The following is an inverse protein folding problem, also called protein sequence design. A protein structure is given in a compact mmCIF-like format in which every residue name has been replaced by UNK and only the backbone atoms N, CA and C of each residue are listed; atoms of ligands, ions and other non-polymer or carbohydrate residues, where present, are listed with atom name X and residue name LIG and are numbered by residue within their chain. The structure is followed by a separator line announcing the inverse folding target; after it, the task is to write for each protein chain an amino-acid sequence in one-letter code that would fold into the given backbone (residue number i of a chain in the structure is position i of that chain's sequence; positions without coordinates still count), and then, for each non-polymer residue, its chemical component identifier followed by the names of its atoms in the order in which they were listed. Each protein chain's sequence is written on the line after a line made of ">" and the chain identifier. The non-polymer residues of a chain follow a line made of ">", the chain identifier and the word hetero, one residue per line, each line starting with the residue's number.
data_IF_657677440677
#
_entry.id   IF_657677440677
#
_cell.length_a   1.000
_cell.length_b   1.000
_cell.length_c   1.000
_cell.angle_alpha   90.00
_cell.angle_beta   90.00
_cell.angle_gamma   90.00
#
_symmetry.space_group_name_H-M   'P 1'
#
loop_
_entity.id
_entity.type
_entity.pdbx_description
1 polymer ?
#
# COMPACT_ATOMS: atom_id res chain seq x y z
N UNK A 1 -19.45 -25.11 8.22
CA UNK A 1 -17.98 -24.58 7.57
C UNK A 1 -16.92 -25.24 7.55
N UNK A 2 -15.72 -25.28 7.50
CA UNK A 2 -14.65 -25.62 7.90
C UNK A 2 -13.92 -24.79 8.44
N UNK A 3 -12.83 -25.40 9.32
CA UNK A 3 -11.91 -23.77 9.97
C UNK A 3 -10.29 -24.75 9.70
N UNK A 4 -10.07 -23.35 9.93
CA UNK A 4 -8.23 -23.79 9.22
C UNK A 4 -7.53 -22.45 9.85
N UNK A 5 -6.10 -22.13 10.01
CA UNK A 5 -5.65 -21.52 9.89
C UNK A 5 -4.81 -20.92 9.13
N UNK A 6 -4.69 -19.55 9.29
CA UNK A 6 -3.97 -18.72 8.54
C UNK A 6 -3.49 -17.43 9.22
N UNK A 7 -2.63 -16.37 8.76
CA UNK A 7 -2.00 -15.57 9.19
C UNK A 7 -2.43 -13.71 9.02
N UNK A 8 -2.97 -13.16 9.72
CA UNK A 8 -2.94 -11.85 9.98
C UNK A 8 -1.77 -10.74 9.97
N UNK A 9 -1.34 -9.80 9.15
CA UNK A 9 -0.28 -8.91 9.58
C UNK A 9 -0.56 -7.33 8.90
N UNK A 10 -0.36 -6.43 9.75
CA UNK A 10 -0.13 -4.89 9.20
C UNK A 10 0.67 -4.74 8.04
N UNK A 11 0.04 -3.92 6.76
CA UNK A 11 0.77 -4.50 5.63
C UNK A 11 1.91 -3.26 5.09
N UNK A 12 1.38 -2.25 6.07
CA UNK A 12 2.11 -0.78 5.96
C UNK A 12 3.10 -0.79 7.17
N UNK A 13 2.77 -1.48 8.43
CA UNK A 13 3.74 -1.61 9.63
C UNK A 13 4.94 -2.35 9.11
N UNK A 14 4.77 -3.70 8.66
CA UNK A 14 5.83 -4.67 8.05
C UNK A 14 6.74 -3.44 7.23
N UNK A 15 6.20 -2.71 5.92
CA UNK A 15 7.07 -1.91 5.20
C UNK A 15 7.68 -0.99 5.75
N UNK A 16 6.97 -0.38 6.99
CA UNK A 16 8.02 0.78 7.61
C UNK A 16 9.05 -0.22 8.50
N UNK A 17 8.65 -1.31 9.00
CA UNK A 17 9.46 -2.06 10.09
C UNK A 17 10.81 -2.45 8.74
N UNK A 18 10.79 -2.99 7.73
CA UNK A 18 11.78 -3.40 6.32
C UNK A 18 12.00 -2.10 6.30
N UNK A 19 12.01 -0.71 5.89
CA UNK A 19 12.39 0.48 5.46
C UNK A 19 13.71 1.08 6.63
N UNK A 20 13.35 0.83 8.14
CA UNK A 20 13.51 0.91 8.84
C UNK A 20 15.12 0.35 9.06
N UNK A 21 14.96 -1.46 9.06
CA UNK A 21 15.48 -2.55 8.97
C UNK A 21 16.66 -2.33 7.73
N UNK A 22 16.15 -1.37 7.11
CA UNK A 22 17.22 -1.01 6.06
C UNK A 22 18.42 -0.13 6.51
N UNK A 23 18.43 0.71 7.45
CA UNK A 23 19.46 1.89 8.44
C UNK A 23 20.04 1.11 9.18
N UNK A 24 19.27 0.10 9.88
CA UNK A 24 20.29 -0.70 11.13
C UNK A 24 20.90 -1.56 10.28
N UNK A 25 21.20 -2.22 8.94
CA UNK A 25 22.26 -2.74 8.08
C UNK A 25 22.81 -1.56 7.84
N UNK A 26 22.73 0.00 7.69
CA UNK A 26 23.71 0.52 7.10
C UNK A 26 23.53 0.92 5.75
N UNK A 27 22.57 0.86 5.00
CA UNK A 27 21.86 1.45 3.88
C UNK A 27 20.91 2.65 4.00
N UNK A 28 20.52 2.96 3.22
CA UNK A 28 19.56 4.28 3.18
C UNK A 28 18.18 4.27 2.28
N UNK A 29 17.03 4.45 3.12
CA UNK A 29 16.21 4.47 2.23
C UNK A 29 14.99 6.22 2.39
N UNK A 30 14.68 7.06 1.36
CA UNK A 30 14.15 7.98 0.97
C UNK A 30 12.74 7.85 0.34
N UNK A 31 11.84 8.94 1.21
CA UNK A 31 10.32 9.01 0.96
C UNK A 31 10.11 10.15 0.26
N UNK A 32 9.34 10.40 -0.44
CA UNK A 32 8.83 11.92 -1.31
C UNK A 32 9.81 12.18 -2.46
N UNK A 33 10.76 11.16 -2.93
CA UNK A 33 12.13 11.17 -4.10
C UNK A 33 11.31 10.65 -4.74
N UNK A 34 10.98 11.01 -5.89
CA UNK A 34 10.45 10.69 -7.23
C UNK A 34 11.51 10.09 -8.57
N UNK A 35 11.67 8.86 -9.01
CA UNK A 35 12.33 8.67 -10.04
C UNK A 35 11.57 9.73 -11.39
N UNK A 36 12.62 10.28 -12.15
CA UNK A 36 12.22 10.52 -13.35
C UNK A 36 12.93 10.64 -14.38
N UNK A 37 14.28 9.84 -14.59
CA UNK A 37 15.00 9.30 -14.88
C UNK A 37 16.11 8.54 -14.56
N UNK A 38 16.44 8.23 -16.02
CA UNK A 38 17.57 7.00 -15.87
C UNK A 38 19.07 7.69 -16.30
N UNK A 39 20.38 7.02 -16.06
CA UNK A 39 21.18 7.62 -15.91
C UNK A 39 21.85 6.79 -16.73
N UNK A 40 22.77 6.87 -18.50
CA UNK A 40 23.22 5.57 -19.03
C UNK A 40 24.48 6.21 -19.10
N UNK A 41 24.90 5.06 -18.58
CA UNK A 41 26.90 4.98 -18.82
C UNK A 41 27.26 4.02 -19.68
N UNK A 42 28.12 3.78 -20.69
CA UNK A 42 28.72 3.08 -21.89
C UNK A 42 27.45 1.79 -22.13
N UNK A 43 26.35 2.34 -22.30
CA UNK A 43 25.25 1.95 -22.76
C UNK A 43 24.67 0.70 -22.16
N UNK A 44 24.93 1.02 -20.71
CA UNK A 44 24.14 0.27 -19.60
C UNK A 44 23.75 1.53 -18.88
N UNK A 45 22.47 0.98 -17.67
CA UNK A 45 21.90 1.77 -16.83
C UNK A 45 22.82 1.69 -15.49
N UNK A 46 23.39 3.20 -14.99
CA UNK A 46 24.65 3.30 -14.11
C UNK A 46 24.16 4.08 -12.62
N UNK A 47 22.59 4.74 -12.99
CA UNK A 47 21.95 5.69 -11.98
C UNK A 47 20.47 5.34 -12.32
N UNK A 48 20.03 6.72 -11.51
CA UNK A 48 18.60 7.50 -11.26
C UNK A 48 18.85 8.81 -11.19
N UNK A 49 18.03 9.50 -12.02
CA UNK A 49 17.28 11.00 -11.83
C UNK A 49 16.30 10.81 -10.93
N UNK A 50 15.95 11.69 -9.87
CA UNK A 50 15.27 11.98 -9.05
C UNK A 50 14.70 13.30 -9.11
N UNK A 51 13.46 13.38 -7.99
CA UNK A 51 13.31 15.04 -7.71
C UNK A 51 12.43 14.74 -6.27
N UNK A 52 13.59 15.33 -5.46
CA UNK A 52 12.45 15.14 -3.96
C UNK A 52 11.30 16.27 -3.95
N UNK A 53 10.10 15.42 -3.84
CA UNK A 53 8.89 16.42 -4.12
C UNK A 53 8.73 17.00 -2.64
N UNK A 54 9.11 17.45 -1.77
CA UNK A 54 9.53 18.47 -0.52
C UNK A 54 10.05 19.43 -0.96
N UNK A 55 11.24 19.40 -1.32
CA UNK A 55 11.98 20.60 -1.75
C UNK A 55 11.77 21.40 -2.95
N UNK A 56 11.41 20.06 -3.86
CA UNK A 56 11.89 20.44 -5.37
C UNK A 56 13.00 20.30 -5.79
N UNK A 57 14.01 19.81 -5.14
CA UNK A 57 15.52 19.60 -4.99
C UNK A 57 16.04 18.77 -6.55
N UNK A 58 16.40 18.64 -7.59
CA UNK A 58 16.70 17.73 -8.61
C UNK A 58 17.76 16.87 -7.50
N UNK A 59 17.76 15.61 -7.69
CA UNK A 59 19.02 14.33 -7.02
C UNK A 59 19.28 13.79 -8.45
N UNK A 60 20.26 13.01 -8.09
CA UNK A 60 21.19 12.35 -9.06
C UNK A 60 22.02 11.36 -8.05
N UNK A 61 21.56 10.02 -8.86
CA UNK A 61 22.39 8.93 -7.94
C UNK A 61 22.81 7.62 -8.80
N UNK A 62 23.90 7.72 -8.61
CA UNK A 62 24.92 6.36 -9.21
C UNK A 62 24.93 4.97 -8.51
N UNK A 63 24.80 3.81 -9.17
CA UNK A 63 24.99 2.78 -8.42
C UNK A 63 25.14 1.67 -9.94
N UNK A 64 26.01 0.40 -9.36
CA UNK A 64 26.35 -0.58 -10.09
C UNK A 64 25.18 -1.64 -10.90
N UNK A 65 24.08 -1.33 -9.61
CA UNK A 65 22.69 -2.12 -10.54
C UNK A 65 21.75 -1.05 -9.85
N UNK A 66 20.51 -0.98 -11.25
CA UNK A 66 19.24 -0.51 -10.63
C UNK A 66 18.37 -1.37 -10.85
N UNK A 67 17.77 -1.52 -10.14
CA UNK A 67 16.32 -2.38 -9.85
C UNK A 67 15.08 -1.68 -9.74
N UNK A 68 14.10 -1.62 -10.61
CA UNK A 68 12.55 -1.27 -10.63
C UNK A 68 11.80 -2.42 -10.10
N UNK A 69 11.63 -1.93 -8.66
CA UNK A 69 10.55 -2.43 -8.26
C UNK A 69 8.97 -1.79 -7.70
N UNK A 70 8.56 -0.84 -8.81
CA UNK A 70 7.34 0.32 -8.83
C UNK A 70 6.22 -0.42 -8.72
N UNK A 71 5.97 -1.82 -8.59
CA UNK A 71 4.69 -2.25 -8.30
C UNK A 71 3.78 -1.90 -9.78
N UNK A 72 2.51 -1.49 -9.20
CA UNK A 72 1.83 -1.14 -10.89
C UNK A 72 1.93 -0.27 -11.95
N UNK A 73 3.03 0.46 -11.47
CA UNK A 73 3.92 1.09 -11.97
C UNK A 73 5.30 1.26 -13.19
N UNK A 74 5.87 -0.38 -12.75
CA UNK A 74 6.85 -0.81 -12.99
C UNK A 74 6.89 -0.54 -14.74
N UNK A 75 6.14 -0.34 -15.78
CA UNK A 75 6.05 0.02 -17.02
C UNK A 75 6.39 1.39 -17.05
N UNK A 76 6.37 2.08 -16.61
CA UNK A 76 6.28 3.64 -16.62
C UNK A 76 8.28 4.00 -16.51
N UNK A 77 9.02 2.98 -15.79
CA UNK A 77 10.30 2.98 -15.25
C UNK A 77 10.99 2.43 -16.84
N UNK A 78 10.25 1.29 -16.88
CA UNK A 78 10.90 0.14 -18.11
C UNK A 78 11.00 1.41 -19.50
N UNK A 79 9.91 1.95 -19.42
CA UNK A 79 9.55 3.06 -21.06
C UNK A 79 10.57 3.95 -20.90
N UNK A 80 11.39 4.34 -19.77
CA UNK A 80 12.47 5.34 -19.33
C UNK A 80 13.84 5.09 -19.88
N UNK A 81 14.06 3.40 -19.95
CA UNK A 81 15.59 3.07 -21.06
C UNK A 81 14.67 2.76 -22.19
N UNK A 82 13.09 2.16 -22.46
CA UNK A 82 12.87 1.74 -23.76
C UNK A 82 11.41 2.36 -24.08
N UNK A 83 11.59 3.35 -24.65
CA UNK A 83 9.84 3.95 -25.23
C UNK A 83 9.21 2.93 -25.39
N UNK A 84 9.55 2.36 -26.43
CA UNK A 84 8.39 1.09 -27.24
C UNK A 84 8.26 -0.14 -26.94
N UNK A 85 8.60 0.03 -25.18
CA UNK A 85 8.29 -1.46 -24.84
C UNK A 85 7.39 -2.03 -24.57
N UNK A 86 6.45 -2.87 -24.79
CA UNK A 86 5.54 -3.89 -24.83
C UNK A 86 4.57 -4.16 -23.14
N UNK A 87 3.68 -3.45 -22.82
CA UNK A 87 3.25 -3.55 -21.24
C UNK A 87 3.61 -5.12 -20.65
N UNK A 88 4.07 -4.94 -19.59
CA UNK A 88 4.16 -6.38 -19.02
C UNK A 88 3.09 -6.57 -17.37
N UNK A 89 2.24 -5.14 -17.19
CA UNK A 89 1.69 -5.11 -16.59
C UNK A 89 -0.23 -5.41 -17.20
N UNK A 90 -1.13 -5.59 -16.71
CA UNK A 90 -2.57 -5.75 -16.59
C UNK A 90 -2.96 -5.57 -14.88
N UNK A 91 -3.17 -4.24 -14.64
CA UNK A 91 -3.42 -3.82 -13.83
C UNK A 91 -4.67 -4.21 -13.49
N UNK A 92 -5.32 -4.81 -11.79
CA UNK A 92 -6.67 -5.26 -11.60
C UNK A 92 -7.05 -4.42 -10.22
N UNK A 93 -8.26 -3.78 -9.80
CA UNK A 93 -8.44 -2.88 -8.90
C UNK A 93 -9.67 -4.07 -7.98
N UNK A 94 -8.96 -3.54 -6.64
CA UNK A 94 -9.70 -4.60 -5.26
C UNK A 94 -10.18 -3.61 -4.22
N UNK A 95 -11.75 -3.77 -4.20
CA UNK A 95 -11.98 -2.48 -3.30
C UNK A 95 -12.53 -3.91 -1.64
N UNK A 96 -11.92 -2.96 -0.39
CA UNK A 96 -12.88 -3.33 0.28
C UNK A 96 -13.78 -2.27 1.19
N UNK A 97 -14.46 -2.23 2.33
CA UNK A 97 -15.81 -1.45 2.85
C UNK A 97 -15.10 -2.16 4.05
N UNK A 98 -15.46 -1.07 5.54
CA UNK A 98 -14.96 -1.34 6.49
C UNK A 98 -16.09 -0.65 7.00
N UNK A 99 -16.64 -1.71 8.80
CA UNK A 99 -17.62 -1.85 9.53
C UNK A 99 -17.24 -1.56 10.74
N UNK A 100 -18.02 -1.76 11.98
CA UNK A 100 -17.88 -1.75 13.04
C UNK A 100 -17.61 -3.38 12.94
N UNK A 101 -17.04 -3.81 15.03
CA UNK A 101 -17.01 -5.14 14.75
C UNK A 101 -17.98 -5.95 15.42
N UNK A 102 -18.83 -5.19 15.44
CA UNK A 102 -19.99 -5.72 16.10
C UNK A 102 -20.90 -6.62 15.05
N UNK A 103 -20.59 -6.10 13.74
CA UNK A 103 -21.41 -6.94 12.53
C UNK A 103 -20.86 -8.42 12.49
N UNK A 104 -19.98 -8.73 12.74
CA UNK A 104 -19.19 -10.31 12.68
C UNK A 104 -19.90 -11.24 13.70
N UNK A 105 -20.59 -12.00 13.72
CA UNK A 105 -20.86 -13.07 14.46
C UNK A 105 -20.36 -13.88 15.07
N UNK A 106 -18.88 -13.53 15.44
CA UNK A 106 -17.78 -14.41 15.93
C UNK A 106 -16.21 -13.38 15.73
N UNK A 107 -15.34 -14.22 16.22
CA UNK A 107 -13.95 -13.37 16.23
C UNK A 107 -12.96 -13.38 15.25
N UNK A 108 -13.28 -15.00 14.10
CA UNK A 108 -12.98 -15.55 13.16
C UNK A 108 -13.00 -14.75 11.84
N UNK A 109 -12.05 -14.65 11.35
CA UNK A 109 -12.56 -14.32 9.84
C UNK A 109 -13.11 -15.31 9.21
N UNK A 110 -14.06 -15.09 8.09
CA UNK A 110 -15.02 -16.17 7.27
C UNK A 110 -14.33 -15.34 5.90
N UNK A 111 -14.22 -16.54 4.96
CA UNK A 111 -13.98 -17.23 3.59
C UNK A 111 -15.31 -17.62 2.81
N UNK A 112 -16.03 -16.95 1.91
CA UNK A 112 -16.84 -16.85 1.18
C UNK A 112 -16.02 -17.35 -0.36
N UNK A 113 -16.30 -18.85 -0.34
CA UNK A 113 -15.16 -19.48 -1.15
C UNK A 113 -15.95 -19.11 -2.83
N UNK A 114 -17.15 -18.91 -2.96
CA UNK A 114 -18.13 -18.58 -4.14
C UNK A 114 -18.88 -17.95 -3.86
N UNK A 115 -19.27 -16.58 -4.44
CA UNK A 115 -20.44 -15.46 -4.27
C UNK A 115 -21.07 -15.86 -5.76
N UNK A 116 -22.10 -15.18 -5.92
CA UNK A 116 -23.22 -15.36 -7.52
C UNK A 116 -22.42 -15.02 -8.51
N UNK A 117 -21.60 -14.94 -8.49
CA UNK A 117 -20.42 -14.29 -9.99
C UNK A 117 -19.45 -14.95 -9.41
N UNK A 118 -19.33 -16.24 -9.11
CA UNK A 118 -17.95 -16.72 -8.74
C UNK A 118 -16.35 -16.00 -8.02
N UNK A 119 -16.39 -14.91 -7.66
CA UNK A 119 -15.29 -14.69 -6.93
C UNK A 119 -15.52 -15.08 -5.21
N UNK A 120 -14.26 -14.64 -4.81
CA UNK A 120 -14.31 -14.68 -3.09
C UNK A 120 -14.33 -13.45 -2.30
N UNK A 121 -15.31 -13.57 -1.25
CA UNK A 121 -15.30 -12.77 -0.44
C UNK A 121 -14.65 -13.22 0.83
N UNK A 122 -14.29 -12.20 1.58
CA UNK A 122 -13.46 -11.93 2.99
C UNK A 122 -14.21 -11.02 3.65
N UNK A 123 -14.55 -11.97 5.51
CA UNK A 123 -14.71 -11.12 6.42
C UNK A 123 -14.18 -10.62 7.57
N UNK A 124 -13.16 -10.27 7.45
CA UNK A 124 -12.17 -9.92 8.73
C UNK A 124 -12.28 -9.51 9.68
N UNK A 125 -11.83 -9.50 10.87
CA UNK A 125 -11.97 -9.02 12.03
C UNK A 125 -10.69 -8.29 12.04
N UNK A 126 -10.41 -6.75 12.54
CA UNK A 126 -9.29 -6.32 12.05
C UNK A 126 -9.42 -4.52 12.81
N UNK A 127 -8.30 -4.86 13.60
CA UNK A 127 -8.60 -3.68 14.75
C UNK A 127 -9.88 -3.14 15.24
N UNK A 128 -10.48 -3.78 15.88
CA UNK A 128 -12.36 -3.61 16.49
C UNK A 128 -13.11 -3.02 15.48
N UNK A 129 -12.83 -3.63 14.36
CA UNK A 129 -13.63 -3.20 12.43
C UNK A 129 -13.72 -4.57 12.11
N UNK A 130 -14.23 -4.56 10.77
CA UNK A 130 -14.47 -6.17 10.20
C UNK A 130 -13.93 -5.21 8.56
N UNK A 131 -13.32 -6.05 7.87
CA UNK A 131 -13.10 -5.68 6.38
C UNK A 131 -13.90 -6.54 5.65
N UNK A 132 -14.39 -5.99 4.72
CA UNK A 132 -15.48 -6.57 4.26
C UNK A 132 -14.51 -6.67 2.33
N UNK A 133 -14.56 -7.23 2.06
CA UNK A 133 -13.83 -7.37 0.62
C UNK A 133 -13.13 -9.16 0.14
N UNK A 134 -12.82 -9.00 -1.00
CA UNK A 134 -12.56 -7.46 -2.18
C UNK A 134 -12.76 -8.34 -3.52
N UNK A 135 -13.28 -7.23 -4.32
CA UNK A 135 -13.64 -6.98 -5.38
C UNK A 135 -12.23 -7.28 -6.91
N UNK A 136 -12.30 -7.78 -8.06
CA UNK A 136 -11.23 -8.25 -8.59
C UNK A 136 -11.82 -7.26 -10.24
N UNK A 137 -11.48 -5.89 -10.67
CA UNK A 137 -11.98 -4.91 -11.30
C UNK A 137 -10.59 -4.66 -12.47
N UNK A 138 -10.72 -5.26 -13.48
CA UNK A 138 -9.78 -4.28 -14.50
C UNK A 138 -9.82 -3.30 -14.65
N UNK A 139 -8.51 -3.06 -14.63
CA UNK A 139 -7.94 -1.21 -14.80
C UNK A 139 -7.01 -0.87 -16.47
N UNK A 140 -7.20 0.04 -17.34
CA UNK A 140 -6.38 0.61 -18.30
C UNK A 140 -5.33 1.46 -17.56
N UNK A 141 -5.81 2.13 -16.56
CA UNK A 141 -5.27 2.99 -15.81
C UNK A 141 -4.40 2.27 -14.70
N UNK A 142 -3.71 3.56 -13.82
CA UNK A 142 -2.74 3.20 -12.62
C UNK A 142 -2.63 4.84 -11.73
N UNK A 143 -3.92 5.15 -11.47
CA UNK A 143 -4.25 5.70 -10.32
C UNK A 143 -2.96 5.86 -9.46
N UNK A 144 -2.66 7.06 -9.03
CA UNK A 144 -2.01 6.84 -7.66
C UNK A 144 -2.77 6.66 -6.36
N UNK A 145 -4.17 7.26 -6.35
CA UNK A 145 -5.38 7.22 -5.60
C UNK A 145 -6.90 6.32 -6.71
N UNK A 146 -6.51 5.26 -6.46
CA UNK A 146 -7.51 4.26 -7.21
C UNK A 146 -9.03 4.66 -5.98
N UNK A 147 -10.34 4.81 -6.78
CA UNK A 147 -11.87 5.03 -6.12
C UNK A 147 -12.75 3.48 -6.09
N UNK A 148 -12.86 3.01 -5.29
CA UNK A 148 -14.29 2.48 -5.67
C UNK A 148 -15.11 2.63 -6.55
N UNK A 149 -15.69 1.63 -6.84
CA UNK A 149 -17.49 2.25 -7.85
C UNK A 149 -18.52 1.62 -7.24
N UNK A 150 -19.30 2.28 -7.44
CA UNK A 150 -20.36 1.97 -6.57
C UNK A 150 -21.22 0.75 -6.67
N UNK A 151 -20.90 -0.18 -8.00
CA UNK A 151 -21.43 -1.70 -8.04
C UNK A 151 -20.42 -2.34 -7.46
N UNK A 152 -19.48 -2.09 -7.00
CA UNK A 152 -18.14 -2.60 -6.44
C UNK A 152 -18.61 -2.69 -4.78
N UNK A 153 -19.19 -1.63 -4.25
CA UNK A 153 -19.57 -1.15 -3.21
C UNK A 153 -20.83 -2.04 -2.97
N UNK A 154 -21.72 -1.77 -3.72
CA UNK A 154 -23.54 -2.30 -3.83
C UNK A 154 -23.20 -3.83 -3.46
N UNK A 155 -22.16 -4.44 -4.38
CA UNK A 155 -21.89 -6.09 -4.57
C UNK A 155 -21.16 -6.65 -2.72
N UNK A 156 -20.52 -5.86 -2.43
CA UNK A 156 -19.90 -6.32 -1.38
C UNK A 156 -21.08 -6.01 -0.32
N UNK A 157 -21.86 -4.80 0.11
CA UNK A 157 -22.53 -5.04 0.79
C UNK A 157 -23.81 -6.39 0.83
N UNK A 158 -24.41 -6.55 -0.41
CA UNK A 158 -24.86 -7.46 -0.99
C UNK A 158 -24.38 -8.84 -0.30
N UNK A 159 -23.55 -9.19 -0.75
CA UNK A 159 -22.61 -10.13 -0.23
C UNK A 159 -22.71 -10.88 1.07
N UNK A 160 -22.17 -9.41 1.63
CA UNK A 160 -21.84 -9.47 3.24
C UNK A 160 -22.92 -9.98 4.21
N UNK A 161 -24.04 -9.08 3.77
CA UNK A 161 -25.38 -9.28 4.75
C UNK A 161 -26.21 -10.93 4.51
N UNK A 162 -25.45 -11.50 4.11
CA UNK A 162 -26.21 -13.26 4.22
C UNK A 162 -24.95 -13.69 5.59
N UNK A 163 -23.94 -13.22 5.59
CA UNK A 163 -23.32 -13.75 6.34
C UNK A 163 -22.66 -12.94 8.50
N UNK A 164 -23.50 -11.58 8.22
CA UNK A 164 -23.18 -10.53 9.25
C UNK A 164 -24.45 -10.78 10.18
N UNK A 165 -24.53 -10.12 11.17
CA UNK A 165 -25.77 -10.42 12.15
C UNK A 165 -26.60 -9.55 11.70
N UNK A 166 -26.30 -8.36 10.85
CA UNK A 166 -27.38 -7.98 10.36
C UNK A 166 -27.34 -7.77 8.98
N UNK A 167 -27.66 -6.77 7.94
CA UNK A 167 -27.89 -6.64 6.36
C UNK A 167 -27.11 -5.33 6.66
N UNK A 168 -25.52 -5.06 5.84
CA UNK A 168 -25.16 -3.29 6.07
C UNK A 168 -25.91 -2.61 5.12
N UNK A 169 -26.18 -1.23 5.14
CA UNK A 169 -26.44 -0.40 4.32
C UNK A 169 -24.70 0.64 4.08
N UNK A 170 -24.87 1.43 3.10
CA UNK A 170 -23.67 2.27 2.90
C UNK A 170 -23.52 3.58 4.07
N UNK A 171 -24.50 3.41 5.02
CA UNK A 171 -24.59 4.29 6.18
C UNK A 171 -23.31 4.07 7.55
N UNK A 172 -23.65 2.28 7.01
CA UNK A 172 -23.01 2.15 8.13
C UNK A 172 -21.47 1.74 7.61
N UNK A 173 -20.72 2.29 6.91
CA UNK A 173 -19.46 2.19 6.18
C UNK A 173 -18.62 2.96 6.85
N UNK A 174 -17.51 2.89 7.73
CA UNK A 174 -16.37 3.61 8.63
C UNK A 174 -15.57 3.82 7.40
N UNK A 175 -15.13 3.66 6.02
CA UNK A 175 -14.43 3.81 5.03
C UNK A 175 -14.55 2.59 4.30
N UNK A 176 -13.86 3.34 3.26
CA UNK A 176 -14.10 1.93 1.94
C UNK A 176 -12.19 2.82 0.97
N UNK A 177 -11.89 1.96 0.60
CA UNK A 177 -10.39 1.57 -0.53
C UNK A 177 -10.24 0.80 -1.06
N UNK A 178 -9.81 1.55 -1.80
CA UNK A 178 -9.19 0.14 -3.37
C UNK A 178 -7.53 0.56 -3.25
N UNK A 179 -7.38 -0.64 -3.99
CA UNK A 179 -5.99 -0.61 -4.45
C UNK A 179 -5.59 -1.47 -5.97
N UNK A 180 -4.86 -1.58 -5.91
CA UNK A 180 -4.10 -1.97 -7.81
C UNK A 180 -3.55 -3.28 -7.64
N UNK A 181 -3.56 -3.90 -7.94
CA UNK A 181 -2.84 -5.35 -8.21
C UNK A 181 -2.00 -5.43 -9.13
N UNK A 182 -0.74 -5.20 -9.55
CA UNK A 182 0.61 -5.52 -10.46
C UNK A 182 0.30 -6.89 -11.28
N UNK A 183 -0.56 -7.43 -11.54
CA UNK A 183 -0.59 -8.54 -12.07
C UNK A 183 0.00 -8.54 -13.46
N UNK A 184 0.29 -9.45 -13.80
CA UNK A 184 1.13 -9.96 -15.34
C UNK A 184 0.49 -10.41 -16.48
N UNK A 185 0.74 -9.62 -17.35
CA UNK A 185 0.10 -9.55 -18.54
C UNK A 185 0.22 -11.32 -19.11
N UNK A 186 -0.63 -11.86 -19.91
CA UNK A 186 -0.36 -13.29 -19.98
C UNK A 186 0.31 -12.99 -21.55
N UNK A 187 1.48 -13.68 -21.42
CA UNK A 187 2.42 -14.18 -22.87
C UNK A 187 1.31 -14.22 -23.69
N UNK A 188 1.53 -13.55 -25.26
CA UNK A 188 0.37 -13.52 -26.17
C UNK A 188 0.62 -14.93 -26.62
N UNK A 189 1.60 -15.49 -26.52
CA UNK A 189 2.05 -17.04 -27.17
C UNK A 189 1.82 -17.80 -26.27
N UNK A 190 1.41 -17.69 -24.74
CA UNK A 190 1.01 -18.47 -23.97
C UNK A 190 0.19 -18.90 -24.00
N UNK A 191 -1.10 -20.44 -24.11
CA UNK A 191 -2.64 -20.90 -23.67
C UNK A 191 -2.86 -19.53 -22.90
N UNK A 192 -4.14 -19.17 -23.23
CA UNK A 192 -4.86 -17.94 -22.65
C UNK A 192 -6.00 -19.12 -21.29
N UNK A 193 -4.44 -19.03 -20.27
CA UNK A 193 -4.72 -19.18 -19.23
C UNK A 193 -4.55 -18.09 -18.04
N UNK A 194 -5.53 -17.93 -16.82
CA UNK A 194 -5.45 -17.14 -16.14
C UNK A 194 -4.00 -16.37 -16.05
N UNK A 195 -4.46 -14.57 -15.27
CA UNK A 195 -3.62 -13.64 -15.43
C UNK A 195 -2.64 -14.42 -14.22
N UNK A 196 -1.23 -14.56 -14.30
CA UNK A 196 -0.52 -15.03 -13.58
C UNK A 196 0.12 -14.44 -12.20
N UNK A 197 -0.45 -14.82 -11.28
CA UNK A 197 0.16 -14.36 -9.88
C UNK A 197 1.59 -14.30 -8.81
N UNK A 198 2.18 -15.16 -10.10
CA UNK A 198 3.80 -15.27 -9.86
C UNK A 198 4.64 -13.50 -9.92
N UNK A 199 5.56 -13.44 -9.27
CA UNK A 199 6.64 -12.86 -9.63
C UNK A 199 7.30 -12.96 -10.68
N UNK A 200 7.91 -12.11 -11.88
CA UNK A 200 9.04 -12.11 -12.87
C UNK A 200 9.72 -11.17 -12.53
N UNK A 201 11.29 -11.60 -12.65
CA UNK A 201 12.41 -10.93 -12.72
C UNK A 201 12.80 -10.48 -14.65
N UNK A 202 12.90 -9.81 -15.00
CA UNK A 202 13.77 -9.36 -16.22
C UNK A 202 14.46 -8.22 -16.40
N UNK A 203 15.36 -8.62 -16.73
CA UNK A 203 16.75 -7.77 -16.86
C UNK A 203 16.59 -6.86 -18.80
N UNK A 204 16.57 -5.79 -19.04
CA UNK A 204 16.74 -4.77 -20.10
C UNK A 204 18.37 -5.15 -20.16
N UNK A 205 18.55 -5.34 -22.14
CA UNK A 205 19.82 -4.77 -22.88
C UNK A 205 20.24 -3.88 -22.11
N UNK A 206 20.19 -2.71 -21.33
CA UNK A 206 20.99 -1.97 -20.49
C UNK A 206 20.81 -1.98 -19.16
N UNK A 207 20.66 -3.21 -18.75
CA UNK A 207 20.76 -4.06 -17.38
C UNK A 207 20.18 -3.25 -16.59
N UNK A 208 19.16 -2.35 -16.75
CA UNK A 208 17.55 -2.34 -16.15
C UNK A 208 16.94 -3.91 -15.49
N UNK A 209 17.24 -3.83 -14.21
CA UNK A 209 16.04 -4.97 -13.64
C UNK A 209 15.18 -4.66 -12.90
N UNK A 210 14.20 -5.38 -13.71
CA UNK A 210 12.70 -4.97 -13.07
C UNK A 210 11.96 -6.14 -12.31
N UNK A 211 11.73 -6.35 -11.42
CA UNK A 211 10.62 -6.75 -10.66
C UNK A 211 9.40 -6.58 -10.66
N UNK A 212 8.26 -7.14 -11.03
CA UNK A 212 6.75 -6.93 -10.62
C UNK A 212 5.82 -8.45 -10.80
N UNK A 213 4.59 -8.57 -10.53
CA UNK A 213 3.63 -9.42 -9.65
C UNK A 213 4.13 -9.53 -8.68
N UNK A 214 3.56 -11.29 -8.42
CA UNK A 214 3.84 -11.52 -6.69
C UNK A 214 2.84 -11.13 -5.98
N UNK A 215 3.22 -11.95 -4.32
CA UNK A 215 2.46 -11.09 -3.50
C UNK A 215 2.79 -10.94 -2.08
N UNK A 216 2.52 -9.71 -1.53
CA UNK A 216 2.78 -9.48 0.18
C UNK A 216 3.54 -10.77 0.75
N UNK A 217 2.78 -12.03 0.68
CA UNK A 217 3.30 -13.44 1.12
C UNK A 217 4.26 -13.75 0.68
N UNK A 218 5.00 -14.04 -0.41
CA UNK A 218 5.75 -14.66 -0.87
C UNK A 218 7.48 -13.27 -1.13
N UNK A 219 6.94 -11.63 -0.34
CA UNK A 219 7.68 -10.52 -0.71
C UNK A 219 9.15 -10.92 -0.68
N UNK A 220 9.80 -11.76 0.91
CA UNK A 220 10.88 -11.94 1.17
C UNK A 220 11.56 -13.17 0.19
N UNK A 221 11.33 -14.03 -0.87
CA UNK A 221 11.57 -15.02 -1.75
C UNK A 221 11.87 -13.70 -2.94
N UNK A 222 10.64 -13.12 -3.22
CA UNK A 222 11.44 -12.41 -4.39
C UNK A 222 12.67 -11.22 -3.88
N UNK A 223 12.47 -10.74 -2.78
CA UNK A 223 13.71 -9.71 -2.74
C UNK A 223 15.19 -10.77 -2.57
N UNK A 224 15.01 -11.62 -2.26
CA UNK A 224 16.24 -13.02 -2.46
C UNK A 224 16.49 -13.00 -3.83
N UNK A 225 15.69 -13.60 -4.71
CA UNK A 225 16.00 -13.44 -5.65
C UNK A 225 16.25 -12.27 -6.71
N UNK A 226 15.66 -11.72 -6.57
CA UNK A 226 16.12 -10.06 -7.30
C UNK A 226 17.48 -9.16 -6.72
N UNK A 227 17.88 -9.35 -5.28
CA UNK A 227 19.09 -9.47 -5.07
C UNK A 227 20.37 -9.93 -5.35
N UNK A 228 19.93 -11.25 -5.68
CA UNK A 228 20.85 -13.14 -6.42
C UNK A 228 20.83 -12.33 -7.86
N UNK A 229 19.85 -11.95 -8.29
CA UNK A 229 20.55 -11.25 -9.72
C UNK A 229 20.84 -10.24 -10.07
N UNK A 230 20.35 -8.84 -9.23
CA UNK A 230 21.39 -7.98 -9.25
C UNK A 230 22.80 -7.50 -8.86
N UNK A 231 23.06 -8.79 -7.88
CA UNK A 231 24.35 -8.98 -7.71
C UNK A 231 25.75 -9.48 -8.77
N UNK A 232 24.84 -10.62 -9.39
CA UNK A 232 25.26 -10.94 -10.56
C UNK A 232 25.76 -10.24 -11.70
N UNK A 233 24.30 -9.59 -12.08
CA UNK A 233 24.58 -8.39 -13.42
C UNK A 233 25.69 -7.08 -13.04
N UNK A 234 25.76 -6.99 -11.40
CA UNK A 234 26.79 -6.21 -11.11
C UNK A 234 28.32 -6.83 -10.89
N UNK A 235 28.31 -7.57 -10.73
CA UNK A 235 29.29 -8.64 -11.12
C UNK A 235 30.03 -8.74 -9.64
N UNK A 236 29.20 -8.40 -8.46
CA UNK A 236 29.44 -8.56 -7.12
C UNK A 236 29.17 -9.50 -6.41
N UNK A 237 30.67 -10.49 -5.56
CA UNK A 237 30.86 -11.17 -5.09
C UNK A 237 29.46 -12.27 -4.81
N UNK A 238 29.17 -13.52 -4.97
CA UNK A 238 28.41 -14.24 -4.66
C UNK A 238 28.07 -13.84 -2.68
N UNK A 239 27.37 -13.56 -2.04
CA UNK A 239 26.93 -13.88 -0.34
C UNK A 239 25.88 -14.73 -0.51
N UNK A 240 25.56 -15.49 0.48
CA UNK A 240 24.72 -16.35 1.12
C UNK A 240 23.34 -15.15 1.46
N UNK A 241 22.03 -15.49 1.28
CA UNK A 241 21.15 -14.45 1.85
C UNK A 241 21.12 -14.92 3.19
N UNK A 242 20.95 -14.26 4.11
CA UNK A 242 19.97 -13.96 5.33
C UNK A 242 18.87 -13.43 5.48
N UNK A 243 18.35 -13.26 4.92
CA UNK A 243 16.71 -12.92 4.93
C UNK A 243 15.53 -13.81 5.78
N UNK A 244 16.20 -14.90 5.75
CA UNK A 244 15.27 -15.68 6.16
C UNK A 244 15.19 -16.13 8.34
N UNK A 245 16.32 -15.75 8.57
CA UNK A 245 16.69 -15.41 10.17
C UNK A 245 16.61 -14.35 10.42
N UNK A 246 16.54 -13.08 9.46
CA UNK A 246 16.74 -11.89 9.66
C UNK A 246 15.79 -11.20 10.72
N UNK A 247 15.86 -10.86 12.05
CA UNK A 247 14.90 -10.01 12.52
C UNK A 247 14.78 -8.69 11.96
N UNK A 248 13.58 -8.18 11.97
CA UNK A 248 13.12 -7.03 11.73
C UNK A 248 13.16 -5.85 12.35
N UNK A 249 13.48 -4.59 12.17
CA UNK A 249 13.88 -3.71 13.11
C UNK A 249 12.14 -3.85 14.00
N UNK A 250 12.44 -3.77 15.29
CA UNK A 250 11.62 -3.23 16.44
C UNK A 250 11.72 -2.29 17.35
N UNK A 251 10.40 -1.74 16.54
CA UNK A 251 10.39 -0.48 17.52
C UNK A 251 9.80 -0.17 18.76
N UNK A 252 10.63 0.71 19.82
CA UNK A 252 9.80 0.51 21.49
C UNK A 252 8.48 0.95 21.45
N UNK A 253 8.12 0.28 22.86
CA UNK A 253 6.55 0.02 23.40
C UNK A 253 6.47 2.03 23.39
N UNK A 254 5.54 1.99 23.03
CA UNK A 254 4.95 3.42 23.53
C UNK A 254 4.18 3.69 25.02
N UNK A 255 4.32 4.20 25.83
CA UNK A 255 3.78 4.67 26.78
C UNK A 255 1.91 4.77 26.58
N UNK A 256 1.40 3.89 27.57
CA UNK A 256 0.13 4.05 27.65
C UNK A 256 -0.10 5.67 27.45
N UNK A 257 -1.21 6.14 27.15
CA UNK A 257 -1.52 7.82 26.78
C UNK A 257 -3.18 7.75 26.07
N UNK A 258 -4.05 8.82 26.55
CA UNK A 258 -5.24 9.08 26.11
C UNK A 258 -5.23 9.10 24.54
N UNK A 259 -6.20 8.60 23.87
CA UNK A 259 -5.65 8.73 22.26
C UNK A 259 -6.10 10.31 22.16
N UNK A 260 -5.86 10.72 20.38
CA UNK A 260 -6.01 11.97 20.11
C UNK A 260 -8.04 11.95 19.99
N UNK A 261 -8.29 11.12 19.41
CA UNK A 261 -9.52 10.74 19.04
C UNK A 261 -10.43 9.57 19.67
N UNK A 262 -11.31 9.35 20.56
CA UNK A 262 -11.99 8.92 21.23
C UNK A 262 -12.44 7.14 20.12
N UNK A 263 -12.65 7.48 19.10
CA UNK A 263 -12.49 6.28 18.26
C UNK A 263 -11.20 5.53 17.53
N UNK A 264 -10.19 6.02 18.01
CA UNK A 264 -9.30 5.87 17.42
C UNK A 264 -7.69 5.46 18.33
N UNK A 265 -6.99 4.63 17.94
CA UNK A 265 -6.15 4.03 18.99
C UNK A 265 -4.51 4.99 19.03
N UNK A 266 -4.88 6.28 17.74
CA UNK A 266 -3.48 6.71 18.07
C UNK A 266 -3.59 8.34 18.98
N UNK A 267 -2.15 8.26 19.54
CA UNK A 267 -1.84 8.95 20.95
C UNK A 267 -0.64 10.13 20.07
N UNK A 268 -0.86 10.97 21.00
CA UNK A 268 0.30 12.21 20.74
C UNK A 268 1.47 11.48 20.50
N UNK A 269 2.22 10.70 21.40
CA UNK A 269 3.24 9.91 21.62
C UNK A 269 3.26 9.14 20.46
N UNK A 270 2.32 8.66 19.66
CA UNK A 270 2.64 7.79 18.24
C UNK A 270 2.49 8.66 17.47
N UNK A 271 2.08 10.07 17.13
CA UNK A 271 2.31 10.88 16.47
C UNK A 271 3.95 11.54 16.11
N UNK A 272 4.90 11.53 17.07
CA UNK A 272 6.28 11.84 17.70
C UNK A 272 6.97 10.81 17.33
N UNK A 273 6.78 9.94 17.26
CA UNK A 273 7.26 7.99 16.90
C UNK A 273 7.10 8.21 15.62
N UNK A 274 6.08 8.68 14.51
CA UNK A 274 5.85 8.42 13.18
C UNK A 274 6.56 9.02 12.89
N UNK A 275 6.91 10.85 12.71
CA UNK A 275 7.75 11.65 12.74
C UNK A 275 9.22 11.06 12.85
N UNK A 276 9.79 11.21 14.07
CA UNK A 276 11.06 11.29 14.46
C UNK A 276 11.68 9.63 13.43
N UNK A 277 11.09 8.33 13.88
CA UNK A 277 11.65 7.10 13.88
C UNK A 277 10.94 6.41 12.34
N UNK A 278 10.01 7.31 12.07
CA UNK A 278 8.99 6.12 10.74
C UNK A 278 8.76 6.92 9.53
N UNK A 279 9.97 8.11 9.29
CA UNK A 279 9.82 8.63 7.97
C UNK A 279 8.13 9.44 7.69
N UNK A 280 7.18 9.65 8.54
CA UNK A 280 6.58 10.46 8.30
C UNK A 280 6.47 11.66 8.53
N UNK A 281 5.97 12.18 7.18
CA UNK A 281 6.24 13.89 6.76
C UNK A 281 4.93 14.30 6.49
N UNK A 282 3.77 13.91 6.70
CA UNK A 282 2.24 14.53 5.86
C UNK A 282 1.58 13.87 7.05
N UNK A 283 0.50 14.54 7.06
CA UNK A 283 -0.96 14.09 7.71
C UNK A 283 -1.04 12.97 7.55
N UNK A 284 -1.43 12.95 6.10
CA UNK A 284 -1.68 11.08 5.63
C UNK A 284 -0.86 10.14 6.21
N UNK A 285 0.48 10.39 6.04
CA UNK A 285 1.73 9.72 6.75
C UNK A 285 1.52 8.75 7.73
N UNK A 286 0.55 9.64 8.83
CA UNK A 286 0.28 8.93 10.14
C UNK A 286 -1.09 8.36 10.16
N UNK A 287 -2.00 9.01 9.82
CA UNK A 287 -3.61 8.46 9.84
C UNK A 287 -3.89 7.65 8.83
N UNK A 288 -3.23 7.44 7.71
CA UNK A 288 -3.62 5.95 6.61
C UNK A 288 -2.33 5.00 6.83
N UNK A 289 -0.95 5.28 7.16
CA UNK A 289 -0.13 4.40 6.92
C UNK A 289 0.37 3.97 8.01
N UNK A 290 0.63 4.61 9.34
CA UNK A 290 1.34 4.23 10.60
C UNK A 290 0.27 4.06 11.71
N UNK A 291 -0.92 4.71 11.74
CA UNK A 291 -1.93 4.53 12.38
C UNK A 291 -2.93 3.43 11.79
N UNK A 292 -3.27 3.34 10.65
CA UNK A 292 -4.09 3.12 9.69
C UNK A 292 -5.57 3.25 9.97
N UNK A 293 -5.84 4.41 10.62
CA UNK A 293 -7.18 5.37 11.09
C UNK A 293 -7.73 5.72 10.02
N UNK A 294 -7.57 6.26 8.69
CA UNK A 294 -8.16 6.36 7.58
C UNK A 294 -8.68 5.66 7.01
N UNK A 295 -8.74 4.22 6.93
CA UNK A 295 -8.81 2.74 6.96
C UNK A 295 -10.31 2.25 7.43
N UNK A 296 -9.59 2.60 9.14
CA UNK A 296 -10.65 1.99 9.78
C UNK A 296 -11.92 2.96 10.51
N UNK A 297 -11.38 4.38 9.61
CA UNK A 297 -12.89 5.06 10.36
C UNK A 297 -12.31 6.31 9.72
N UNK A 298 -12.80 6.63 8.16
CA UNK A 298 -12.91 8.11 7.94
C UNK A 298 -12.99 9.43 8.07
N UNK A 299 -14.10 9.36 8.58
CA UNK A 299 -15.21 10.42 9.93
C UNK A 299 -13.99 10.75 11.02
N UNK A 300 -13.59 9.42 11.96
CA UNK A 300 -12.90 9.98 13.08
C UNK A 300 -11.06 10.52 12.48
N UNK A 301 -11.02 10.10 11.59
CA UNK A 301 -9.89 10.56 10.79
C UNK A 301 -9.52 11.84 10.42
N UNK A 302 -10.60 11.95 10.21
CA UNK A 302 -10.74 13.84 9.85
C UNK A 302 -11.09 14.67 10.74
N UNK A 303 -11.27 14.27 12.03
CA UNK A 303 -11.65 14.52 12.75
C UNK A 303 -10.28 14.51 13.81
N UNK A 304 -9.86 13.72 13.81
CA UNK A 304 -7.71 13.74 14.48
C UNK A 304 -7.25 14.56 13.29
N UNK A 305 -7.58 15.21 12.17
CA UNK A 305 -6.48 15.73 11.15
C UNK A 305 -5.98 16.90 11.64
N UNK A 306 -6.42 18.12 12.36
CA UNK A 306 -6.04 18.91 13.24
C UNK A 306 -5.11 18.73 14.39
N UNK A 307 -5.51 17.94 15.32
CA UNK A 307 -4.61 17.40 16.20
C UNK A 307 -3.19 16.68 15.83
N UNK A 308 -3.59 16.10 14.78
CA UNK A 308 -2.47 14.91 14.15
C UNK A 308 -1.32 16.00 13.37
N UNK A 309 -1.94 17.27 12.29
CA UNK A 309 -1.46 17.69 12.02
C UNK A 309 -0.14 19.25 13.04
N UNK A 310 -0.88 19.66 13.93
CA UNK A 310 -0.18 20.17 14.79
C UNK A 310 0.95 19.56 15.85
N UNK A 311 0.54 18.21 16.14
CA UNK A 311 1.44 17.40 17.00
C UNK A 311 2.92 17.55 15.88
N UNK A 312 2.75 16.75 14.88
CA UNK A 312 3.35 16.92 13.38
C UNK A 312 4.29 18.13 13.19
N UNK A 313 3.60 18.98 13.03
CA UNK A 313 4.10 20.21 12.96
C UNK A 313 5.04 20.60 14.08
N UNK A 314 4.62 20.80 15.41
CA UNK A 314 5.52 21.10 16.33
C UNK A 314 7.29 19.75 16.36
N UNK A 315 6.83 18.65 16.10
CA UNK A 315 8.07 17.67 15.65
C UNK A 315 8.94 17.78 14.29
N UNK A 316 8.38 18.55 13.52
CA UNK A 316 8.57 18.72 12.09
C UNK A 316 9.36 20.07 12.03
N UNK A 317 9.00 21.08 12.89
CA UNK A 317 9.58 22.67 12.93
C UNK A 317 8.49 23.40 12.07
N UNK A 318 7.50 22.78 11.57
CA UNK A 318 6.64 23.90 10.59
C UNK A 318 5.58 24.40 11.23
N UNK A 319 5.19 25.72 10.55
CA UNK A 319 4.83 26.64 10.51
C UNK A 319 2.62 26.40 10.19
N UNK A 320 2.55 27.57 10.90
CA UNK A 320 0.55 27.48 11.01
C UNK A 320 0.48 27.32 9.21
N UNK A 321 0.90 27.71 8.22
CA UNK A 321 0.45 27.69 6.77
C UNK A 321 0.41 26.14 6.55
N UNK A 322 1.59 25.46 6.79
CA UNK A 322 1.97 24.12 6.63
C UNK A 322 0.91 23.60 7.28
N UNK A 323 0.40 24.09 8.67
CA UNK A 323 -0.64 22.94 9.18
C UNK A 323 -1.96 23.20 8.12
N UNK A 324 -2.40 24.02 7.85
CA UNK A 324 -3.40 25.05 6.36
C UNK A 324 -3.07 23.99 5.71
N UNK A 325 -2.34 24.04 5.30
CA UNK A 325 -2.11 22.98 3.88
C UNK A 325 -2.30 21.61 3.73
N UNK A 326 -1.98 21.12 4.89
CA UNK A 326 -2.01 19.63 5.16
C UNK A 326 -3.53 19.25 5.94
N UNK A 327 -4.33 20.29 6.83
CA UNK A 327 -5.25 19.69 7.31
C UNK A 327 -6.49 19.96 5.07
N UNK A 328 -6.35 20.48 4.52
CA UNK A 328 -6.72 21.13 3.05
C UNK A 328 -6.45 19.70 2.30
N UNK A 329 -5.33 19.03 2.17
CA UNK A 329 -4.75 18.01 1.33
C UNK A 329 -5.07 16.77 2.07
N UNK A 330 -5.46 16.38 3.50
CA UNK A 330 -5.78 15.38 3.97
C UNK A 330 -7.98 15.27 4.12
N UNK A 331 -8.37 16.70 3.67
CA UNK A 331 -9.76 16.71 3.70
C UNK A 331 -9.82 16.00 2.19
N UNK A 332 -9.34 16.90 1.56
CA UNK A 332 -9.31 15.79 -0.25
C UNK A 332 -9.45 14.89 -0.09
N UNK A 333 -8.57 14.01 0.44
CA UNK A 333 -8.22 12.67 0.54
C UNK A 333 -9.32 11.82 1.16
N UNK A 334 -9.61 12.50 2.33
CA UNK A 334 -10.75 11.41 3.05
C UNK A 334 -11.88 11.46 2.30
N UNK A 335 -12.61 12.74 1.48
CA UNK A 335 -13.67 12.66 0.45
C UNK A 335 -13.73 11.48 0.07
N UNK A 336 -12.93 10.71 -0.73
CA UNK A 336 -13.15 9.36 -0.82
C UNK A 336 -12.76 8.03 -0.45
N UNK A 337 -12.70 8.25 0.88
CA UNK A 337 -12.91 7.41 1.93
C UNK A 337 -14.05 7.25 2.89
N UNK A 338 -15.48 8.29 2.43
CA UNK A 338 -16.30 7.89 2.73
C UNK A 338 -17.25 7.38 1.43
N UNK A 339 -18.30 6.67 1.61
CA UNK A 339 -19.62 6.57 0.70
C UNK A 339 -20.60 7.61 1.06
N UNK A 340 -20.94 8.29 -0.09
CA UNK A 340 -22.14 9.26 -0.13
C UNK A 340 -23.11 8.06 0.25
N UNK A 341 -24.30 8.59 1.08
CA UNK A 341 -25.87 7.97 1.04
C UNK A 341 -26.41 8.11 -0.57
N UNK A 342 -26.18 7.32 -1.41
CA UNK A 342 -26.73 7.55 -2.29
C UNK A 342 -28.22 7.79 -2.39
N UNK A 343 -28.66 8.99 -2.36
CA UNK A 343 -30.30 9.55 -2.26
C UNK A 343 -31.06 8.23 -3.04
N UNK A 344 -31.21 7.15 -2.83
CA UNK A 344 -32.63 6.01 -3.10
C UNK A 344 -34.07 6.49 -2.64
N UNK A 345 -34.32 8.48 -2.87
CA UNK A 345 -35.60 8.73 -3.32
C UNK A 345 -35.83 8.67 -4.50
N UNK A 346 -36.80 7.48 -5.21
CA UNK A 346 -37.02 7.55 -6.40
C UNK A 346 -37.11 6.59 -7.17
N UNK A 347 -37.58 5.19 -6.83
CA UNK A 347 -38.23 4.21 -7.84
C UNK A 347 -39.50 3.48 -7.06
#
# INVERSE_FOLDING_TARGET
>A
GVEYFDAQFDDAGLAIALAQSVFDHGGSALNYVSVNGLIEQGGRIGGVRARDQISGRALEFTARAVINATGVWADDIRRMAHPDAPPMLAPSQGVHLVVDADWLPGSGAMLVPETDDGRVLFLIPWQGKVLLGTTDTPRTDSPLEPRAQDDEIDFILRTAARYLVRAPGRGDIRSVFAGLRPLIAADPDAPRSELSREHVIRVSPQGLITIAGGKWTTYRLMGEEVIDRAAREAGLPPRPCRSAELALHAGPALADAPPLHPRLALTEAGVRHAAACQFALTVEDVLARRSRALFLDAAAAAEAAPAVARVLADELGRDAAWIAAQRAEFAQLVAGYNVEESDRAGA
#
